data_IF_229205436003
#
_entry.id   IF_229205436003
#
_cell.length_a   1.000
_cell.length_b   1.000
_cell.length_c   1.000
_cell.angle_alpha   90.00
_cell.angle_beta   90.00
_cell.angle_gamma   90.00
#
_symmetry.space_group_name_H-M   'P 1'
#
loop_
_entity.id
_entity.type
_entity.pdbx_description
1 polymer ?
#
# COMPACT_ATOMS: atom_id res chain seq x y z
N UNK A 1 -2.09 -19.06 -41.02
CA UNK A 1 -0.79 -19.48 -39.87
C UNK A 1 0.10 -18.65 -39.36
N UNK A 2 -1.02 -17.18 -39.15
CA UNK A 2 0.46 -16.18 -39.00
C UNK A 2 -0.67 -15.77 -36.68
N UNK A 3 -0.01 -16.77 -35.79
CA UNK A 3 -0.14 -16.56 -34.66
C UNK A 3 0.65 -14.85 -34.49
N UNK A 4 -0.03 -14.28 -33.55
CA UNK A 4 0.50 -12.80 -33.27
C UNK A 4 -0.03 -13.11 -31.67
N UNK A 5 1.17 -13.04 -30.99
CA UNK A 5 1.53 -13.75 -29.44
C UNK A 5 0.88 -11.78 -29.00
N UNK A 6 -0.55 -12.09 -28.49
CA UNK A 6 -0.72 -11.40 -27.38
C UNK A 6 -0.04 -10.67 -26.25
N UNK A 7 0.07 -9.37 -26.41
CA UNK A 7 1.25 -8.60 -25.93
C UNK A 7 0.41 -9.00 -24.05
N UNK A 8 1.19 -9.56 -23.55
CA UNK A 8 0.68 -9.67 -21.83
C UNK A 8 1.27 -8.23 -21.05
N UNK A 9 0.57 -7.58 -20.73
CA UNK A 9 1.02 -6.07 -20.07
C UNK A 9 1.69 -7.10 -18.60
N UNK A 10 2.69 -6.60 -18.90
CA UNK A 10 3.54 -7.26 -17.38
C UNK A 10 3.70 -5.97 -16.65
N UNK A 11 2.67 -5.80 -15.64
CA UNK A 11 2.91 -4.77 -14.83
C UNK A 11 4.16 -4.84 -13.42
N UNK A 12 4.89 -3.96 -14.06
CA UNK A 12 6.37 -4.37 -13.07
C UNK A 12 5.64 -3.21 -11.65
N UNK A 13 5.75 -4.08 -10.62
CA UNK A 13 6.17 -3.45 -9.34
C UNK A 13 6.86 -2.61 -8.90
N UNK A 14 6.92 -1.56 -8.83
CA UNK A 14 8.31 -0.77 -8.17
C UNK A 14 8.33 -1.16 -6.71
N UNK A 15 9.96 -0.97 -6.51
CA UNK A 15 10.81 -1.99 -5.73
C UNK A 15 10.19 -1.11 -4.13
N UNK A 16 9.57 -2.11 -3.62
CA UNK A 16 9.38 -1.74 -1.83
C UNK A 16 10.33 -2.28 -0.89
N UNK A 17 10.65 -1.04 -0.57
CA UNK A 17 11.99 -1.71 0.58
C UNK A 17 11.42 -0.41 1.52
N UNK A 18 12.25 -1.08 2.97
CA UNK A 18 12.17 0.21 4.37
C UNK A 18 13.22 0.94 4.27
N UNK A 19 12.95 1.84 4.34
CA UNK A 19 13.55 3.41 4.30
C UNK A 19 14.02 4.01 5.79
N UNK A 20 13.47 3.37 6.61
CA UNK A 20 13.75 3.55 8.57
C UNK A 20 13.50 2.47 9.06
N UNK A 21 14.15 2.56 10.21
CA UNK A 21 13.52 1.19 11.45
C UNK A 21 13.11 1.55 12.28
N UNK A 22 12.78 2.69 12.36
CA UNK A 22 12.46 3.75 13.62
C UNK A 22 10.94 3.93 13.27
N UNK A 23 10.15 4.11 14.10
CA UNK A 23 8.54 4.26 14.01
C UNK A 23 8.55 5.91 14.00
N UNK A 24 7.55 6.36 13.45
CA UNK A 24 7.05 7.65 13.44
C UNK A 24 6.87 8.23 14.66
N UNK A 25 6.68 9.57 15.85
CA UNK A 25 6.29 10.09 16.55
C UNK A 25 5.03 9.33 16.74
N UNK A 26 4.28 9.44 17.98
CA UNK A 26 2.63 8.94 18.15
C UNK A 26 2.02 10.07 18.16
N UNK A 27 2.46 11.46 17.90
CA UNK A 27 1.59 12.67 17.78
C UNK A 27 1.30 12.55 16.66
N UNK A 28 2.14 12.39 15.46
CA UNK A 28 1.60 12.77 13.79
C UNK A 28 1.73 11.38 13.21
N UNK A 29 0.52 11.41 12.47
CA UNK A 29 -0.27 10.49 11.35
C UNK A 29 -0.44 11.49 10.42
N UNK A 30 0.80 11.99 9.80
CA UNK A 30 0.28 12.84 8.58
C UNK A 30 -0.09 11.90 8.03
N UNK A 31 -1.40 11.86 6.67
CA UNK A 31 -1.73 10.55 6.03
C UNK A 31 -0.64 10.48 4.71
N UNK A 32 0.05 9.32 4.70
CA UNK A 32 1.34 9.34 3.88
C UNK A 32 0.51 9.35 2.41
N UNK A 33 1.35 10.42 1.89
CA UNK A 33 1.09 10.54 0.52
C UNK A 33 1.84 9.10 -0.65
N UNK A 34 0.85 8.70 -1.68
CA UNK A 34 1.72 8.09 -2.37
C UNK A 34 0.79 8.79 -4.06
N UNK A 35 2.00 8.66 -4.82
CA UNK A 35 1.71 8.94 -6.25
C UNK A 35 1.39 8.04 -6.54
N UNK A 36 1.22 7.76 -8.00
CA UNK A 36 0.97 6.61 -9.04
C UNK A 36 0.83 7.45 -10.63
N UNK A 37 1.67 7.02 -11.50
CA UNK A 37 2.20 7.03 -12.76
C UNK A 37 1.69 6.42 -13.87
N UNK A 38 0.70 6.82 -14.21
CA UNK A 38 -0.14 6.21 -15.37
C UNK A 38 0.48 6.41 -16.72
N UNK A 39 1.77 5.69 -17.37
CA UNK A 39 2.28 6.35 -18.19
C UNK A 39 2.09 6.19 -19.64
N UNK A 40 0.88 5.69 -20.14
CA UNK A 40 0.33 5.26 -21.14
C UNK A 40 -0.39 6.63 -21.55
N UNK A 41 -0.89 7.41 -21.00
CA UNK A 41 -2.21 8.26 -20.73
C UNK A 41 -1.17 9.82 -20.30
N UNK A 42 0.28 9.34 -19.56
CA UNK A 42 1.10 10.41 -19.11
C UNK A 42 0.08 11.58 -17.53
N UNK A 43 -0.75 10.09 -17.25
CA UNK A 43 -1.53 11.14 -15.71
C UNK A 43 -0.80 10.57 -14.47
N UNK A 44 -0.98 11.75 -13.89
CA UNK A 44 -0.33 11.20 -12.73
C UNK A 44 -1.37 11.59 -11.39
N UNK A 45 -1.16 10.57 -10.35
CA UNK A 45 -2.11 10.80 -9.51
C UNK A 45 -1.95 10.42 -7.97
N UNK A 46 -2.34 11.47 -7.42
CA UNK A 46 -1.44 11.62 -5.93
C UNK A 46 -3.00 11.49 -5.40
N UNK A 47 -2.42 10.27 -4.18
CA UNK A 47 -3.62 9.61 -3.03
C UNK A 47 -3.17 10.03 -1.49
N UNK A 48 -3.71 10.00 -0.60
CA UNK A 48 -3.89 9.34 0.58
C UNK A 48 -3.75 8.38 0.87
N UNK A 49 -3.10 7.93 1.96
CA UNK A 49 -3.41 6.46 2.85
C UNK A 49 -4.31 7.08 3.66
N UNK A 50 -5.55 5.67 3.87
CA UNK A 50 -6.37 5.83 5.49
C UNK A 50 -5.37 5.08 6.50
N UNK A 51 -5.30 6.01 7.26
CA UNK A 51 -5.57 5.10 8.53
C UNK A 51 -5.53 4.01 8.77
N UNK A 52 -4.36 3.45 9.75
CA UNK A 52 -4.42 1.62 10.00
C UNK A 52 -5.76 1.05 10.61
N UNK A 53 -6.80 2.09 10.93
CA UNK A 53 -7.98 1.53 11.17
C UNK A 53 -9.49 1.15 10.10
N UNK A 54 -8.72 1.65 9.12
CA UNK A 54 -9.59 1.97 7.62
C UNK A 54 -10.58 2.85 8.19
N UNK A 55 -10.36 3.99 8.96
CA UNK A 55 -11.21 4.89 8.62
C UNK A 55 -11.38 6.66 8.53
N UNK A 56 -12.06 7.27 8.19
CA UNK A 56 -11.69 8.28 7.69
C UNK A 56 -11.29 8.97 6.27
N UNK A 57 -11.42 9.58 5.69
CA UNK A 57 -10.87 10.35 4.49
C UNK A 57 -9.70 9.69 3.64
N UNK A 58 -9.86 9.51 2.27
CA UNK A 58 -8.70 9.46 1.79
C UNK A 58 -8.98 10.06 0.17
N UNK A 59 -8.21 11.12 0.00
CA UNK A 59 -8.44 11.70 -1.61
C UNK A 59 -7.66 11.34 -2.49
N UNK A 60 -8.25 10.91 -3.59
CA UNK A 60 -7.44 10.77 -5.05
C UNK A 60 -7.78 12.07 -6.13
N UNK A 61 -6.40 12.21 -6.67
CA UNK A 61 -6.45 13.90 -7.53
C UNK A 61 -5.62 13.03 -8.58
N UNK A 62 -6.68 13.51 -9.87
CA UNK A 62 -5.94 13.59 -11.16
C UNK A 62 -5.92 15.10 -11.49
N UNK A 63 -4.52 15.81 -11.73
CA UNK A 63 -4.31 17.39 -12.27
C UNK A 63 -4.36 17.44 -13.50
N UNK A 64 -4.09 16.38 -14.18
CA UNK A 64 -3.80 16.16 -15.87
C UNK A 64 -5.72 16.11 -16.48
N UNK A 65 -6.69 15.41 -15.80
CA UNK A 65 -8.07 15.10 -16.14
C UNK A 65 -8.62 16.22 -15.20
N UNK A 66 -8.36 16.23 -14.00
CA UNK A 66 -9.26 17.85 -13.43
C UNK A 66 -9.96 16.93 -12.38
N UNK A 67 -9.60 15.77 -12.01
CA UNK A 67 -10.90 14.76 -11.88
C UNK A 67 -10.08 14.94 -9.90
N UNK A 68 -11.21 14.65 -9.33
CA UNK A 68 -10.69 14.60 -8.03
C UNK A 68 -11.95 13.34 -7.45
N UNK A 69 -11.54 12.47 -6.24
CA UNK A 69 -12.11 11.33 -5.77
C UNK A 69 -12.18 11.46 -4.09
N UNK A 70 -13.12 11.56 -3.25
CA UNK A 70 -12.98 11.56 -1.91
C UNK A 70 -13.31 10.02 -1.75
N UNK A 71 -12.88 9.27 -0.78
CA UNK A 71 -13.30 7.89 -0.79
C UNK A 71 -13.23 8.44 1.18
N UNK A 72 -14.61 8.11 1.73
CA UNK A 72 -14.66 7.77 3.14
C UNK A 72 -15.20 6.62 3.64
N UNK A 73 -14.13 5.61 4.47
CA UNK A 73 -14.13 4.62 5.26
C UNK A 73 -15.08 4.77 6.46
N UNK A 74 -16.00 4.21 6.50
CA UNK A 74 -17.00 4.52 8.09
C UNK A 74 -16.44 3.49 8.95
N UNK A 75 -16.46 3.78 10.10
CA UNK A 75 -15.73 2.62 11.26
C UNK A 75 -17.47 2.25 11.71
N UNK A 76 -16.97 1.35 12.36
CA UNK A 76 -18.41 0.51 12.94
C UNK A 76 -19.31 1.57 13.90
N UNK A 77 -20.72 1.55 13.91
CA UNK A 77 -21.53 2.67 14.74
C UNK A 77 -21.32 1.55 16.08
N UNK A 78 -21.45 2.56 17.19
CA UNK A 78 -22.13 1.61 18.66
C UNK A 78 -22.79 1.18 18.81
N UNK A 79 -23.76 1.68 17.90
CA UNK A 79 -25.27 0.43 17.85
C UNK A 79 -25.61 -0.15 16.82
N UNK A 80 -24.80 -1.21 16.37
CA UNK A 80 -25.23 -2.22 15.18
C UNK A 80 -25.09 -1.61 14.37
N UNK A 81 -24.94 -2.65 13.35
CA UNK A 81 -24.23 -1.86 11.63
C UNK A 81 -23.75 -2.71 10.87
N UNK A 82 -23.42 -2.06 9.44
CA UNK A 82 -22.56 -2.94 8.91
C UNK A 82 -21.02 -2.53 9.23
N UNK A 83 -20.29 -3.10 9.12
CA UNK A 83 -19.08 -3.31 9.27
C UNK A 83 -18.12 -2.72 7.68
N UNK A 84 -17.04 -2.43 7.73
CA UNK A 84 -16.66 -2.51 6.17
C UNK A 84 -16.94 -1.15 5.16
N UNK A 85 -18.20 -0.68 5.51
CA UNK A 85 -18.88 0.21 4.51
C UNK A 85 -18.09 1.78 4.16
N UNK A 86 -18.33 1.51 2.90
CA UNK A 86 -17.20 2.78 2.38
C UNK A 86 -18.10 4.02 1.36
N UNK A 87 -18.07 5.22 1.36
CA UNK A 87 -18.75 5.84 0.10
C UNK A 87 -17.80 6.93 -0.57
N UNK A 88 -18.02 6.92 -1.43
CA UNK A 88 -17.10 7.86 -2.11
C UNK A 88 -17.64 8.70 -3.39
N UNK A 89 -17.20 9.92 -3.76
CA UNK A 89 -17.74 11.01 -4.31
C UNK A 89 -16.67 10.96 -5.43
N UNK A 90 -16.41 11.02 -6.99
CA UNK A 90 -15.78 11.63 -7.64
C UNK A 90 -16.72 12.73 -8.54
N UNK A 91 -15.25 13.92 -8.37
CA UNK A 91 -15.97 15.17 -9.45
C UNK A 91 -14.94 15.55 -10.25
N UNK A 92 -15.67 16.57 -11.05
CA UNK A 92 -15.07 17.34 -11.99
C UNK A 92 -14.15 18.47 -11.33
N UNK A 93 -13.25 18.59 -11.12
CA UNK A 93 -12.96 19.84 -10.40
C UNK A 93 -13.13 21.22 -11.13
N UNK A 94 -12.41 21.43 -12.39
CA UNK A 94 -13.10 22.46 -13.13
C UNK A 94 -14.58 23.31 -12.97
N UNK A 95 -15.52 22.28 -13.53
CA UNK A 95 -16.90 22.54 -13.40
C UNK A 95 -17.66 22.37 -11.73
N UNK A 96 -16.78 21.82 -10.88
CA UNK A 96 -17.54 21.60 -9.53
C UNK A 96 -18.34 20.40 -9.38
N UNK A 97 -19.06 19.85 -10.47
CA UNK A 97 -19.87 18.96 -10.64
C UNK A 97 -19.46 17.18 -10.29
N UNK A 98 -20.29 16.77 -9.56
CA UNK A 98 -20.25 15.10 -9.02
C UNK A 98 -20.34 14.41 -10.50
N UNK A 99 -19.58 13.54 -10.80
CA UNK A 99 -19.93 13.01 -12.03
C UNK A 99 -19.97 10.84 -11.52
N UNK A 100 -19.51 10.61 -10.54
CA UNK A 100 -20.06 9.50 -9.74
C UNK A 100 -20.32 9.45 -8.47
N UNK A 101 -21.19 8.98 -7.43
CA UNK A 101 -21.04 8.40 -6.39
C UNK A 101 -20.94 7.00 -6.38
N UNK A 102 -20.10 6.64 -5.15
CA UNK A 102 -20.07 5.31 -5.14
C UNK A 102 -20.46 4.97 -3.39
N UNK A 103 -20.90 3.71 -3.13
CA UNK A 103 -21.37 3.16 -1.68
C UNK A 103 -21.40 1.42 -1.38
N UNK A 104 -21.24 1.40 -0.55
CA UNK A 104 -21.43 -0.12 -0.10
C UNK A 104 -20.50 -0.77 0.87
N UNK A 105 -19.91 -1.86 0.96
CA UNK A 105 -18.69 -2.52 1.92
C UNK A 105 -17.71 -3.01 0.62
N UNK A 106 -16.37 -2.79 1.08
CA UNK A 106 -15.30 -2.26 0.39
C UNK A 106 -14.83 -3.93 0.06
N UNK A 107 -14.64 -4.84 1.00
CA UNK A 107 -15.17 -6.23 1.17
C UNK A 107 -15.49 -7.15 0.67
N UNK A 108 -16.88 -6.28 -0.11
CA UNK A 108 -18.46 -6.98 -0.59
C UNK A 108 -18.85 -6.59 -1.76
N UNK A 109 -20.34 -5.70 -1.97
CA UNK A 109 -20.92 -5.12 -3.22
C UNK A 109 -20.49 -3.87 -3.09
N UNK A 110 -19.54 -3.08 -3.98
CA UNK A 110 -19.95 -1.75 -4.43
C UNK A 110 -20.86 -1.33 -5.43
N UNK A 111 -22.00 -0.39 -4.81
CA UNK A 111 -22.99 0.12 -6.25
C UNK A 111 -22.16 1.76 -6.50
N UNK A 112 -22.28 2.22 -7.70
CA UNK A 112 -21.76 3.17 -8.45
C UNK A 112 -23.24 3.99 -9.50
N UNK A 113 -23.35 4.96 -8.99
CA UNK A 113 -24.37 5.77 -9.32
C UNK A 113 -23.52 6.73 -10.45
N UNK A 114 -23.90 7.14 -11.71
CA UNK A 114 -23.00 8.04 -12.63
C UNK A 114 -24.15 9.15 -13.20
N UNK A 115 -23.90 9.80 -13.12
CA UNK A 115 -24.69 11.56 -13.17
C UNK A 115 -24.82 11.58 -14.77
N UNK A 116 -25.59 10.81 -15.75
CA UNK A 116 -26.44 9.98 -15.79
C UNK A 116 -27.73 9.44 -15.65
N UNK A 117 -27.46 8.97 -14.68
CA UNK A 117 -28.60 7.72 -14.07
C UNK A 117 -28.43 6.35 -13.80
N UNK A 118 -27.24 6.17 -15.38
CA UNK A 118 -26.74 4.94 -14.87
C UNK A 118 -26.26 4.52 -13.14
N UNK A 119 -26.07 3.13 -13.32
CA UNK A 119 -25.89 2.68 -11.97
C UNK A 119 -25.03 1.18 -12.42
N UNK A 120 -23.81 0.88 -11.73
CA UNK A 120 -23.40 -0.47 -12.11
C UNK A 120 -22.96 -0.89 -10.33
N UNK A 121 -23.05 -2.00 -10.22
CA UNK A 121 -22.84 -2.65 -9.62
C UNK A 121 -21.39 -3.84 -9.78
N UNK A 122 -20.45 -3.91 -8.36
CA UNK A 122 -19.39 -4.09 -8.49
C UNK A 122 -19.53 -5.52 -7.15
N UNK A 123 -18.98 -6.64 -7.54
CA UNK A 123 -19.06 -7.31 -5.97
C UNK A 123 -17.69 -8.00 -6.25
N UNK A 124 -16.42 -7.62 -5.20
CA UNK A 124 -15.45 -7.47 -4.90
C UNK A 124 -15.58 -9.10 -4.75
N UNK A 125 -16.00 -9.80 -4.42
CA UNK A 125 -15.96 -11.14 -3.87
C UNK A 125 -15.41 -12.16 -4.81
N UNK A 126 -16.37 -11.58 -6.27
CA UNK A 126 -15.91 -12.24 -8.02
C UNK A 126 -14.89 -11.65 -8.21
N UNK A 127 -14.61 -10.79 -8.30
CA UNK A 127 -13.23 -10.24 -9.19
C UNK A 127 -11.80 -11.63 -8.87
N UNK A 128 -11.19 -11.94 -10.17
CA UNK A 128 -10.25 -12.99 -10.11
C UNK A 128 -9.41 -12.17 -9.02
N UNK A 129 -8.32 -12.59 -8.10
CA UNK A 129 -7.10 -12.29 -7.65
C UNK A 129 -6.36 -12.79 -8.48
N UNK A 130 -5.39 -12.18 -9.22
CA UNK A 130 -4.22 -12.02 -9.58
C UNK A 130 -2.86 -11.89 -9.14
N UNK A 131 -2.64 -13.02 -8.62
CA UNK A 131 -1.24 -13.25 -7.42
C UNK A 131 0.02 -12.81 -8.06
N UNK A 132 0.80 -11.87 -7.62
CA UNK A 132 2.50 -11.30 -8.19
C UNK A 132 3.41 -12.44 -8.51
N UNK A 133 3.46 -12.51 -9.72
CA UNK A 133 4.84 -13.16 -9.57
C UNK A 133 6.21 -13.11 -8.95
N UNK A 134 6.77 -14.17 -8.35
CA UNK A 134 7.79 -13.73 -7.86
C UNK A 134 8.80 -14.57 -8.15
N UNK A 135 10.10 -14.50 -7.27
CA UNK A 135 11.36 -15.75 -7.73
C UNK A 135 11.48 -16.34 -6.76
N UNK A 136 11.54 -18.03 -6.86
CA UNK A 136 11.74 -18.58 -5.76
C UNK A 136 13.14 -17.79 -4.64
N UNK A 137 12.82 -18.47 -3.67
CA UNK A 137 13.79 -18.14 -2.81
C UNK A 137 14.92 -18.28 -2.72
N UNK A 138 15.42 -19.27 -3.59
CA UNK A 138 16.75 -19.94 -3.57
C UNK A 138 17.57 -18.88 -4.76
N UNK A 139 16.84 -18.05 -5.18
CA UNK A 139 17.08 -16.91 -6.52
C UNK A 139 17.01 -15.80 -5.91
N UNK A 140 16.56 -15.65 -4.47
CA UNK A 140 16.30 -14.36 -3.96
C UNK A 140 17.49 -13.58 -3.19
N UNK A 141 17.84 -12.75 -3.32
CA UNK A 141 18.91 -11.89 -2.08
C UNK A 141 18.93 -12.48 -0.93
N UNK A 142 19.85 -12.48 0.11
CA UNK A 142 19.56 -12.44 1.64
C UNK A 142 18.69 -11.43 2.19
N UNK A 143 18.79 -10.27 1.99
CA UNK A 143 17.82 -9.15 2.39
C UNK A 143 16.54 -8.96 1.63
N UNK A 144 16.10 -9.59 0.31
CA UNK A 144 14.55 -9.70 0.00
C UNK A 144 13.80 -10.66 1.04
N UNK A 145 12.21 -9.36 0.87
CA UNK A 145 11.71 -10.01 2.24
C UNK A 145 11.20 -11.82 2.01
N UNK A 146 11.10 -12.44 1.70
CA UNK A 146 10.59 -13.80 1.67
C UNK A 146 11.96 -14.59 2.04
N UNK A 147 13.12 -14.51 1.70
CA UNK A 147 14.26 -14.68 1.86
C UNK A 147 14.79 -14.28 3.10
N UNK A 148 14.54 -12.90 3.79
CA UNK A 148 14.75 -12.27 5.20
C UNK A 148 13.97 -13.09 6.65
N UNK A 149 12.64 -13.28 5.84
CA UNK A 149 11.83 -13.36 6.69
C UNK A 149 11.38 -15.17 6.83
N UNK A 150 11.96 -16.13 6.03
CA UNK A 150 11.85 -17.44 5.98
C UNK A 150 11.32 -18.29 6.89
N UNK A 151 12.49 -18.42 8.01
CA UNK A 151 12.64 -18.68 9.04
C UNK A 151 10.70 -18.47 10.20
N UNK A 152 11.13 -17.25 10.12
CA UNK A 152 9.77 -16.96 10.75
C UNK A 152 8.54 -17.32 10.17
N UNK A 153 8.26 -16.98 8.77
CA UNK A 153 7.05 -17.54 7.78
C UNK A 153 6.63 -19.00 8.28
N UNK A 154 7.82 -20.09 7.88
CA UNK A 154 7.61 -21.11 8.29
C UNK A 154 7.31 -22.00 9.72
N UNK A 155 7.85 -21.09 10.51
CA UNK A 155 7.94 -21.98 11.91
C UNK A 155 6.06 -21.08 12.31
N UNK A 156 5.83 -20.17 11.80
CA UNK A 156 4.11 -19.16 11.92
C UNK A 156 3.03 -20.57 11.32
N UNK A 157 3.66 -21.11 9.85
CA UNK A 157 3.14 -22.12 9.34
C UNK A 157 2.40 -23.50 9.79
N UNK A 158 3.70 -23.48 10.81
CA UNK A 158 3.77 -25.19 11.51
C UNK A 158 2.94 -24.51 12.93
N UNK A 159 2.31 -23.25 12.89
CA UNK A 159 1.66 -23.21 14.37
C UNK A 159 3.05 -23.02 15.59
N UNK A 160 4.06 -23.21 15.15
CA UNK A 160 5.26 -23.05 16.29
C UNK A 160 5.45 -22.00 16.77
N UNK A 161 4.96 -21.09 17.57
CA UNK A 161 5.05 -19.87 17.96
C UNK A 161 5.93 -19.16 18.45
N UNK A 162 6.52 -20.42 19.59
CA UNK A 162 8.23 -20.41 20.28
C UNK A 162 9.15 -20.20 19.27
N UNK A 163 8.85 -21.07 18.21
CA UNK A 163 10.42 -20.65 17.35
C UNK A 163 10.11 -19.75 16.24
N UNK A 164 8.62 -18.95 15.96
CA UNK A 164 8.82 -18.16 15.34
C UNK A 164 8.84 -16.39 16.01
N UNK A 165 9.11 -16.64 17.62
CA UNK A 165 9.45 -15.87 18.14
C UNK A 165 10.77 -15.66 18.24
N UNK A 166 11.39 -16.95 18.27
CA UNK A 166 13.18 -17.03 18.88
C UNK A 166 13.81 -17.25 16.88
N UNK A 167 13.72 -16.76 16.37
CA UNK A 167 13.54 -16.54 14.78
C UNK A 167 13.45 -14.53 14.56
N UNK A 168 12.46 -14.00 14.64
CA UNK A 168 12.01 -13.15 14.67
C UNK A 168 13.02 -12.03 15.69
N UNK A 169 13.39 -12.43 16.89
CA UNK A 169 13.94 -11.84 18.06
C UNK A 169 15.64 -11.77 17.43
N UNK A 170 15.79 -13.08 16.91
CA UNK A 170 17.33 -13.32 15.87
C UNK A 170 17.69 -12.51 14.94
N UNK A 171 16.25 -12.19 14.15
CA UNK A 171 16.78 -11.09 13.02
C UNK A 171 17.01 -9.86 13.18
N UNK A 172 15.62 -9.03 14.32
CA UNK A 172 15.90 -8.01 14.74
C UNK A 172 17.12 -7.95 15.52
N UNK A 173 17.99 -8.60 16.33
CA UNK A 173 19.02 -8.42 17.19
C UNK A 173 20.13 -8.05 16.37
N UNK A 174 20.17 -9.10 15.28
CA UNK A 174 21.21 -8.38 14.45
C UNK A 174 21.15 -7.13 13.83
N UNK A 175 19.73 -6.59 13.38
CA UNK A 175 19.78 -5.65 13.29
C UNK A 175 20.02 -4.30 13.40
N UNK A 176 19.74 -4.55 14.95
CA UNK A 176 19.86 -3.68 15.97
C UNK A 176 21.49 -3.61 16.58
N UNK A 177 22.16 -5.09 15.91
CA UNK A 177 23.78 -4.70 16.33
C UNK A 177 24.24 -3.98 15.11
N UNK A 178 23.84 -4.30 13.98
CA UNK A 178 24.44 -3.53 12.86
C UNK A 178 23.94 -1.92 12.80
N UNK A 179 23.17 -1.29 13.41
CA UNK A 179 22.66 -0.05 13.87
C UNK A 179 23.43 0.27 14.62
N UNK A 180 23.68 -0.62 15.60
CA UNK A 180 24.68 0.12 17.08
C UNK A 180 26.21 0.90 15.95
N UNK A 181 26.54 -0.73 15.35
CA UNK A 181 28.29 -0.47 14.35
C UNK A 181 28.36 0.99 13.88
N UNK A 182 26.90 1.01 13.11
CA UNK A 182 27.06 2.19 12.07
C UNK A 182 26.58 3.21 12.97
N UNK A 183 26.04 3.21 14.10
CA UNK A 183 26.18 4.09 14.63
C UNK A 183 27.77 4.73 15.38
N UNK A 184 28.45 3.74 15.79
CA UNK A 184 29.63 3.66 16.41
C UNK A 184 30.81 4.30 14.95
N UNK A 185 30.05 3.79 13.90
CA UNK A 185 31.42 4.09 12.62
C UNK A 185 30.93 5.19 11.72
N UNK A 186 30.04 6.40 12.81
CA UNK A 186 29.66 7.17 11.61
C UNK A 186 29.36 7.19 10.52
N UNK A 187 28.78 5.80 9.97
CA UNK A 187 28.68 5.61 8.89
C UNK A 187 27.21 5.80 8.40
N UNK A 188 26.73 6.83 7.64
CA UNK A 188 25.35 7.02 7.40
C UNK A 188 24.63 5.72 6.39
N UNK A 189 23.50 5.36 6.97
CA UNK A 189 22.71 4.30 6.06
C UNK A 189 22.00 5.29 4.46
N UNK A 190 22.43 4.64 3.48
CA UNK A 190 22.57 4.69 2.16
C UNK A 190 21.07 3.93 1.63
N UNK A 191 19.95 3.88 1.49
CA UNK A 191 19.14 2.90 0.70
C UNK A 191 19.52 2.98 -0.96
N UNK A 192 19.36 1.45 -1.31
CA UNK A 192 19.95 0.47 -2.27
C UNK A 192 18.97 1.32 -3.49
N UNK A 193 17.73 1.82 -2.92
CA UNK A 193 17.09 2.04 -4.83
C UNK A 193 16.47 3.19 -4.43
N UNK A 194 16.33 4.01 -3.27
CA UNK A 194 15.81 5.49 -3.26
C UNK A 194 17.03 6.82 -2.89
N UNK A 195 16.79 7.43 -3.58
CA UNK A 195 17.02 9.16 -2.88
C UNK A 195 16.56 9.56 -2.47
N UNK A 196 17.21 10.36 -1.43
CA UNK A 196 16.01 11.27 -1.14
C UNK A 196 15.79 12.58 -1.10
N UNK A 197 14.52 13.07 -1.81
CA UNK A 197 13.74 13.79 -2.56
C UNK A 197 14.18 15.15 -1.69
N UNK A 198 15.09 16.14 -1.75
CA UNK A 198 15.00 17.46 -1.23
C UNK A 198 14.12 18.84 -1.59
N UNK A 199 13.00 18.57 -1.27
CA UNK A 199 12.03 19.42 -2.43
C UNK A 199 11.91 20.45 -0.86
N UNK A 200 11.80 21.30 -0.83
CA UNK A 200 11.63 22.56 0.59
C UNK A 200 10.01 22.47 0.24
N UNK A 201 9.55 22.42 1.20
CA UNK A 201 8.36 22.00 1.94
C UNK A 201 7.52 20.64 1.92
N UNK A 202 8.07 19.59 2.81
CA UNK A 202 6.73 18.62 3.29
C UNK A 202 7.96 18.08 4.34
N UNK A 203 7.85 18.06 5.10
CA UNK A 203 8.66 17.04 6.55
C UNK A 203 7.87 15.96 6.30
N UNK A 204 8.15 15.20 5.69
CA UNK A 204 7.77 13.59 5.81
C UNK A 204 8.50 12.50 6.10
N UNK A 205 8.39 12.10 7.19
CA UNK A 205 9.06 10.65 7.97
C UNK A 205 8.11 9.56 7.47
N UNK A 206 8.67 8.51 6.52
CA UNK A 206 7.61 7.36 5.78
C UNK A 206 7.86 5.95 6.56
N UNK A 207 7.12 5.68 7.55
CA UNK A 207 7.00 4.50 8.26
C UNK A 207 6.65 2.96 7.56
N UNK A 208 7.99 2.57 6.51
CA UNK A 208 8.39 1.46 5.83
C UNK A 208 8.28 0.20 6.30
N UNK A 209 8.14 0.20 7.98
CA UNK A 209 8.32 -1.21 9.19
C UNK A 209 6.63 -2.42 8.50
N UNK A 210 5.43 -1.00 8.58
CA UNK A 210 4.48 -2.22 8.42
C UNK A 210 4.19 -2.57 7.36
N UNK A 211 4.44 -2.92 6.09
CA UNK A 211 4.06 -3.02 4.87
C UNK A 211 4.84 -4.13 4.28
N UNK A 212 5.81 -4.42 5.05
CA UNK A 212 6.81 -5.57 4.42
C UNK A 212 6.12 -6.68 5.38
N UNK A 213 5.71 -6.84 6.67
CA UNK A 213 5.20 -8.02 7.18
C UNK A 213 3.73 -8.81 6.53
N UNK A 214 2.99 -8.15 6.14
CA UNK A 214 1.26 -7.90 5.63
C UNK A 214 1.82 -8.53 4.41
N UNK A 215 2.82 -8.27 3.46
CA UNK A 215 3.17 -9.14 2.11
C UNK A 215 3.95 -10.20 2.53
N UNK A 216 4.39 -10.67 3.46
CA UNK A 216 4.94 -11.78 4.00
C UNK A 216 4.35 -13.04 4.46
N UNK A 217 2.98 -12.23 5.27
CA UNK A 217 1.61 -13.48 5.81
C UNK A 217 1.24 -13.90 4.88
#
# INVERSE_FOLDING_TARGET
NSDHPSGKNIVKFSVLKSISLHPPHPHFCPHPLGILYLLEHGEEYVFTLPCAYLGGKVSILCAKSGYSATVTFHTKPFYGGKVHRVTAEVKHNPTNTIVCKAQGEWNGTLEFTYSNGETKIIDTTKLPIIRKKIRPIAKQGPFESRHLWQHVTNALREGNISAATDHKQLLEERQRVEERQRAISNTVWKPKYFIKEVTRLLLEWQSAFYFSFYNVV
#
